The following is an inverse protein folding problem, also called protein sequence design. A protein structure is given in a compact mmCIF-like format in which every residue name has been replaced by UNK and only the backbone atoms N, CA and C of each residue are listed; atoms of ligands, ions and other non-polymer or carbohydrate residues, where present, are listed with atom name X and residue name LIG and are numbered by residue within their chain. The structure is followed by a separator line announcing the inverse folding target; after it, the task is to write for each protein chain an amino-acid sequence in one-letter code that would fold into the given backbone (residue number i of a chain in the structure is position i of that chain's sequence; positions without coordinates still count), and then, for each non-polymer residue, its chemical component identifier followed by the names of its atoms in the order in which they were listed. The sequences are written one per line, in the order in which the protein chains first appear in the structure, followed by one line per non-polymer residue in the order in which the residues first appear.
data_IF_707615467381
#
_entry.id   IF_707615467381
#
_cell.length_a   1.000
_cell.length_b   1.000
_cell.length_c   1.000
_cell.angle_alpha   90.00
_cell.angle_beta   90.00
_cell.angle_gamma   90.00
#
_symmetry.space_group_name_H-M   'P 1'
#
loop_
_entity.id
_entity.type
_entity.pdbx_description
1 polymer ?
#
# COMPACT_ATOMS: atom_id res chain seq x y z
N UNK A 1 -13.92 2.06 17.82
CA UNK A 1 -14.17 0.86 16.87
C UNK A 1 -13.68 1.26 15.55
N UNK A 2 -13.00 0.95 14.63
CA UNK A 2 -12.73 1.04 13.25
C UNK A 2 -14.29 1.09 12.96
N UNK A 3 -14.76 2.18 11.98
CA UNK A 3 -15.84 2.29 11.40
C UNK A 3 -15.83 1.48 10.44
N UNK A 4 -16.35 0.17 9.92
CA UNK A 4 -16.06 -0.58 8.87
C UNK A 4 -16.90 -0.46 7.60
N UNK A 5 -17.92 0.39 7.74
CA UNK A 5 -18.60 1.18 6.88
C UNK A 5 -18.57 2.43 6.39
N UNK A 6 -18.36 3.75 6.97
CA UNK A 6 -18.24 4.73 6.78
C UNK A 6 -16.73 4.95 5.97
N UNK A 7 -15.51 4.36 6.08
CA UNK A 7 -14.37 5.28 6.01
C UNK A 7 -12.84 3.32 5.83
N UNK A 8 -11.80 4.41 5.30
CA UNK A 8 -10.71 3.55 5.71
C UNK A 8 -10.72 3.13 6.86
N UNK A 9 -9.83 1.80 6.40
CA UNK A 9 -9.90 0.97 8.10
C UNK A 9 -8.61 1.49 8.97
N UNK A 10 -7.76 2.04 8.27
CA UNK A 10 -6.64 2.62 8.55
C UNK A 10 -5.50 3.41 7.79
N UNK A 11 -5.53 4.29 8.00
CA UNK A 11 -4.10 5.17 7.38
C UNK A 11 -2.41 4.97 7.20
N UNK A 12 -2.47 3.62 7.33
CA UNK A 12 -1.58 2.45 7.37
C UNK A 12 -1.16 1.51 6.10
N UNK A 13 -1.98 2.38 4.95
CA UNK A 13 -2.11 2.06 3.73
C UNK A 13 -0.57 0.85 3.12
N UNK A 14 -0.73 0.37 2.75
CA UNK A 14 0.47 -0.53 1.98
C UNK A 14 0.55 -0.70 0.65
N UNK A 15 -0.10 -1.04 0.36
CA UNK A 15 -0.71 -0.89 -1.38
C UNK A 15 -1.93 -0.87 -1.74
N UNK A 16 -2.37 -0.54 -3.22
CA UNK A 16 -3.48 -0.26 -3.46
C UNK A 16 -3.55 -0.39 -5.07
N UNK A 17 -4.72 -0.89 -5.23
CA UNK A 17 -5.26 -1.36 -7.04
C UNK A 17 -6.56 -0.82 -7.35
N UNK A 18 -6.41 -0.89 -8.54
CA UNK A 18 -7.66 -1.21 -9.18
C UNK A 18 -8.54 -1.94 -9.18
N UNK A 19 -9.68 -2.05 -8.73
CA UNK A 19 -10.39 -3.21 -8.39
C UNK A 19 -11.20 -3.55 -10.33
N UNK A 20 -11.70 -4.48 -10.09
CA UNK A 20 -12.54 -4.88 -11.05
C UNK A 20 -14.17 -4.59 -11.58
N UNK A 21 -14.20 -3.90 -10.42
CA UNK A 21 -15.70 -3.60 -10.10
C UNK A 21 -15.83 -1.74 -10.25
N UNK A 22 -14.51 -1.51 -10.91
CA UNK A 22 -14.24 0.37 -10.69
C UNK A 22 -14.41 0.91 -9.19
N UNK A 23 -13.70 -0.06 -8.24
CA UNK A 23 -13.60 -0.12 -7.18
C UNK A 23 -12.03 0.13 -6.52
N UNK A 24 -11.47 0.94 -6.14
CA UNK A 24 -10.05 1.03 -5.51
C UNK A 24 -9.97 0.24 -4.07
N UNK A 25 -9.09 -0.74 -4.19
CA UNK A 25 -9.11 -1.79 -2.71
C UNK A 25 -7.47 -1.33 -2.16
N UNK A 26 -7.91 -0.91 -0.96
CA UNK A 26 -6.70 -1.04 -0.50
C UNK A 26 -5.82 -2.11 0.60
N UNK A 27 -5.01 -2.01 0.38
CA UNK A 27 -4.39 -3.21 1.56
C UNK A 27 -3.89 -1.91 2.62
N UNK A 28 -4.07 -2.55 4.18
CA UNK A 28 -3.76 -1.67 5.24
C UNK A 28 -3.35 -2.30 6.32
N UNK A 29 -2.54 -1.98 7.21
CA UNK A 29 -2.44 -2.51 8.49
C UNK A 29 -3.36 -2.88 9.73
N UNK A 30 -4.54 -2.62 9.51
CA UNK A 30 -5.82 -2.89 9.93
C UNK A 30 -7.43 -3.56 8.94
N UNK A 31 -6.59 -4.33 8.16
CA UNK A 31 -6.99 -5.23 6.83
C UNK A 31 -7.22 -4.67 6.06
N UNK A 32 -8.77 -4.82 4.76
CA UNK A 32 -8.34 -4.51 3.18
C UNK A 32 -9.97 -3.16 3.19
N UNK A 33 -9.76 -1.88 2.60
CA UNK A 33 -10.78 -1.14 2.83
C UNK A 33 -10.91 -1.08 1.28
N UNK A 34 -12.16 -0.90 0.70
CA UNK A 34 -12.31 -0.71 -0.54
C UNK A 34 -13.40 0.65 -0.76
N UNK A 35 -13.05 1.17 -1.72
CA UNK A 35 -14.03 2.51 -2.07
C UNK A 35 -14.12 2.08 -3.31
N UNK A 36 -15.59 1.80 -3.31
CA UNK A 36 -16.48 1.24 -4.52
C UNK A 36 -16.67 2.36 -5.59
N UNK A 37 -17.65 2.44 -6.50
CA UNK A 37 -17.54 3.34 -7.98
C UNK A 37 -18.55 3.99 -7.42
N UNK A 38 -19.37 3.95 -6.62
CA UNK A 38 -21.03 4.76 -5.92
C UNK A 38 -19.93 5.86 -4.94
N UNK A 39 -18.91 5.63 -4.50
CA UNK A 39 -18.26 6.60 -3.61
C UNK A 39 -18.64 6.11 -1.79
N UNK A 40 -19.06 4.75 -2.13
CA UNK A 40 -19.01 4.18 -0.26
C UNK A 40 -17.93 3.65 -0.01
N UNK A 41 -17.26 3.20 1.44
CA UNK A 41 -16.55 2.88 2.18
C UNK A 41 -17.61 0.96 2.19
N UNK A 42 -16.41 -0.07 2.73
CA UNK A 42 -16.26 -1.08 3.26
C UNK A 42 -14.84 -1.27 3.54
N UNK A 43 -14.98 -2.12 4.58
CA UNK A 43 -13.56 -2.49 5.45
C UNK A 43 -13.69 -4.06 5.91
N UNK A 44 -13.27 -5.21 5.77
CA UNK A 44 -12.63 -6.29 6.40
C UNK A 44 -11.52 -6.87 7.24
N UNK A 45 -11.73 -7.36 7.78
CA UNK A 45 -10.22 -7.71 8.48
C UNK A 45 -10.38 -9.07 9.32
N UNK A 46 -9.59 -9.53 9.46
CA UNK A 46 -9.60 -10.74 10.51
C UNK A 46 -10.39 -11.44 11.68
N UNK A 47 -11.13 -10.03 12.02
CA UNK A 47 -12.36 -10.32 13.17
C UNK A 47 -13.52 -9.45 12.79
N UNK A 48 -13.63 -9.09 11.39
CA UNK A 48 -14.49 -8.73 11.35
C UNK A 48 -14.74 -8.87 9.08
N UNK A 49 -15.01 -10.57 9.42
CA UNK A 49 -15.02 -10.68 7.57
C UNK A 49 -16.51 -10.57 7.00
N UNK A 50 -16.26 -10.10 5.80
CA UNK A 50 -17.66 -10.43 4.95
C UNK A 50 -17.89 -10.55 3.90
N UNK A 51 -18.95 -10.78 3.53
CA UNK A 51 -19.31 -10.80 2.23
C UNK A 51 -18.95 -9.48 1.09
N UNK A 52 -18.17 -9.97 0.25
CA UNK A 52 -17.69 -8.24 -1.08
C UNK A 52 -18.29 -9.26 -2.30
N UNK A 53 -18.10 -8.21 -3.32
CA UNK A 53 -18.24 -8.89 -4.61
C UNK A 53 -16.98 -9.74 -5.14
N UNK A 54 -15.89 -9.75 -4.28
CA UNK A 54 -14.94 -10.88 -4.00
C UNK A 54 -15.00 -12.30 -3.47
N UNK A 55 -15.96 -12.33 -3.13
CA UNK A 55 -16.77 -13.07 -2.46
C UNK A 55 -16.44 -13.22 -0.77
N UNK A 56 -16.50 -14.40 -0.15
CA UNK A 56 -16.61 -13.99 1.28
C UNK A 56 -15.21 -13.87 2.04
N UNK A 57 -14.77 -12.85 2.13
CA UNK A 57 -13.45 -12.23 2.37
C UNK A 57 -13.43 -12.19 3.84
N UNK A 58 -12.62 -12.99 4.70
CA UNK A 58 -11.72 -13.37 5.61
C UNK A 58 -10.34 -13.35 5.73
N UNK A 59 -9.99 -11.51 6.00
CA UNK A 59 -8.46 -11.64 6.07
C UNK A 59 -7.67 -12.74 7.01
N UNK A 60 -6.52 -13.43 6.82
CA UNK A 60 -5.93 -14.59 7.48
C UNK A 60 -5.34 -13.33 8.52
N UNK A 61 -4.88 -12.49 8.24
CA UNK A 61 -4.03 -12.08 9.39
C UNK A 61 -4.53 -9.83 9.46
N UNK A 62 -4.33 -9.25 10.25
CA UNK A 62 -4.67 -7.82 10.32
C UNK A 62 -3.90 -7.11 9.29
N UNK A 63 -2.57 -7.56 9.53
CA UNK A 63 -2.04 -6.40 8.57
C UNK A 63 -1.85 -7.38 7.15
N UNK A 64 -2.00 -6.54 6.34
CA UNK A 64 -2.42 -6.54 4.64
C UNK A 64 -1.19 -6.30 3.77
N UNK A 65 0.16 -6.67 2.97
CA UNK A 65 1.08 -6.42 3.29
C UNK A 65 0.93 -5.58 1.37
N UNK A 66 0.36 -6.57 0.71
CA UNK A 66 0.49 -6.09 -0.53
C UNK A 66 -1.09 -6.88 -1.27
N UNK A 67 -1.40 -6.73 -2.65
CA UNK A 67 -2.66 -7.18 -2.78
C UNK A 67 -2.83 -6.93 -4.59
N UNK A 68 -3.11 -7.60 -5.32
CA UNK A 68 -3.09 -7.80 -6.75
C UNK A 68 -4.35 -8.76 -7.25
N UNK A 69 -5.35 -8.46 -8.51
CA UNK A 69 -5.73 -8.64 -9.45
C UNK A 69 -5.14 -10.33 -10.20
N UNK A 70 -5.41 -11.48 -10.31
CA UNK A 70 -4.94 -12.39 -11.44
C UNK A 70 -5.67 -11.89 -12.75
N UNK A 71 -5.45 -12.75 -13.66
CA UNK A 71 -5.95 -12.80 -15.01
C UNK A 71 -7.50 -12.76 -15.08
N UNK A 72 -7.95 -13.82 -14.03
CA UNK A 72 -9.48 -14.11 -13.83
C UNK A 72 -10.57 -13.00 -13.09
N UNK A 73 -9.31 -11.66 -12.10
CA UNK A 73 -9.99 -11.57 -11.44
C UNK A 73 -10.00 -11.62 -10.30
N UNK A 74 -9.83 -12.84 -9.70
CA UNK A 74 -9.38 -13.31 -8.05
C UNK A 74 -8.89 -11.98 -7.14
N UNK A 75 -9.03 -12.10 -6.38
CA UNK A 75 -8.48 -11.35 -5.37
C UNK A 75 -6.56 -11.89 -4.61
N UNK A 76 -5.95 -11.86 -4.75
CA UNK A 76 -4.61 -12.43 -4.34
C UNK A 76 -4.02 -10.70 -3.26
N UNK A 77 -3.82 -12.06 -1.81
CA UNK A 77 -3.85 -10.93 -0.97
C UNK A 77 -2.61 -11.54 -0.06
N UNK A 78 -1.58 -10.55 0.29
CA UNK A 78 -0.37 -11.13 0.66
C UNK A 78 0.04 -10.21 2.11
N UNK A 79 0.11 -11.35 3.26
CA UNK A 79 0.48 -11.15 4.61
C UNK A 79 1.89 -11.13 4.91
N UNK A 80 2.17 -10.84 5.88
CA UNK A 80 3.73 -11.21 6.76
C UNK A 80 3.85 -12.79 6.98
N UNK A 81 2.91 -13.33 6.81
CA UNK A 81 3.02 -14.92 6.78
C UNK A 81 2.34 -15.83 6.19
N UNK A 82 1.97 -15.01 5.25
CA UNK A 82 1.73 -16.47 4.01
C UNK A 82 0.77 -15.50 2.65
N UNK A 83 0.15 -15.70 1.97
CA UNK A 83 -0.98 -15.06 1.01
C UNK A 83 -2.23 -15.97 0.64
N UNK A 84 -3.18 -15.28 0.47
CA UNK A 84 -4.65 -15.52 0.29
C UNK A 84 -4.68 -15.46 -0.64
N UNK A 85 -5.71 -16.78 -1.62
CA UNK A 85 -6.38 -16.62 -3.01
C UNK A 85 -7.54 -16.87 -3.07
N UNK A 86 -8.30 -15.91 -3.84
CA UNK A 86 -9.88 -16.19 -3.97
C UNK A 86 -10.00 -17.22 -5.45
N UNK A 87 -10.90 -17.96 -4.98
CA UNK A 87 -11.97 -18.92 -5.87
C UNK A 87 -12.65 -18.82 -6.60
N UNK A 88 -13.20 -17.10 -5.89
CA UNK A 88 -14.69 -16.37 -6.32
C UNK A 88 -15.61 -17.11 -5.49
N UNK A 89 -15.26 -17.71 -4.82
CA UNK A 89 -16.58 -18.36 -3.55
C UNK A 89 -15.60 -18.11 -2.33
N UNK A 90 -14.56 -18.11 -2.34
CA UNK A 90 -13.49 -18.12 -0.95
C UNK A 90 -12.17 -17.74 -1.00
N UNK A 91 -11.43 -18.30 0.10
CA UNK A 91 -10.06 -17.58 -0.57
C UNK A 91 -9.03 -19.12 0.38
N UNK A 92 -8.18 -19.52 -0.29
CA UNK A 92 -6.99 -20.66 -0.22
C UNK A 92 -6.33 -19.59 0.57
N UNK A 93 -5.64 -20.15 1.14
CA UNK A 93 -4.86 -19.77 2.02
C UNK A 93 -3.38 -20.71 1.83
N UNK A 94 -2.17 -19.76 1.61
CA UNK A 94 -0.48 -20.35 1.30
C UNK A 94 0.27 -20.14 2.47
N UNK A 95 0.72 -21.11 3.00
CA UNK A 95 1.41 -20.50 4.20
C UNK A 95 2.74 -21.79 4.11
N UNK A 96 2.71 -22.45 2.87
CA UNK A 96 3.55 -23.74 2.90
C UNK A 96 5.17 -23.28 2.08
N UNK A 97 6.13 -23.87 3.13
CA UNK A 97 7.30 -23.90 2.50
C UNK A 97 7.80 -24.00 1.63
N UNK A 98 7.35 -25.13 0.83
CA UNK A 98 6.76 -25.66 -0.55
C UNK A 98 6.44 -24.96 -1.69
N UNK A 99 5.57 -23.63 -1.32
CA UNK A 99 5.27 -22.92 -2.55
C UNK A 99 6.17 -21.56 -2.06
N UNK A 100 6.22 -20.93 -1.09
CA UNK A 100 6.76 -19.64 -0.45
C UNK A 100 8.07 -20.11 0.34
N UNK A 101 8.89 -19.90 -0.10
CA UNK A 101 10.59 -20.06 0.56
C UNK A 101 10.67 -19.30 1.52
N UNK A 102 9.76 -17.79 1.57
CA UNK A 102 9.96 -17.15 2.51
C UNK A 102 7.97 -16.76 2.93
N UNK A 103 7.66 -16.90 4.11
CA UNK A 103 6.12 -16.28 4.03
C UNK A 103 5.89 -15.03 4.03
N UNK A 104 6.74 -13.79 4.48
CA UNK A 104 6.41 -12.58 4.50
C UNK A 104 6.33 -12.55 2.90
N UNK A 105 5.52 -11.61 2.73
CA UNK A 105 4.67 -10.88 1.75
C UNK A 105 5.15 -9.91 1.17
N UNK A 106 6.09 -9.33 0.29
CA UNK A 106 6.70 -7.72 -0.12
C UNK A 106 5.88 -6.93 -0.63
N UNK A 107 5.53 -7.92 -1.78
CA UNK A 107 5.11 -7.09 -2.81
C UNK A 107 4.35 -8.46 -4.07
N UNK A 108 3.22 -7.62 -5.09
CA UNK A 108 2.50 -8.72 -6.25
C UNK A 108 2.60 -7.83 -7.16
N UNK A 109 2.81 -8.53 -8.46
CA UNK A 109 1.96 -7.97 -9.51
C UNK A 109 1.74 -9.12 -10.62
N UNK A 110 0.94 -8.82 -11.10
CA UNK A 110 0.05 -9.94 -12.35
C UNK A 110 0.80 -9.27 -13.74
N UNK A 111 1.35 -10.51 -14.66
CA UNK A 111 1.94 -10.21 -15.89
C UNK A 111 1.20 -11.13 -16.86
N UNK A 112 0.70 -11.19 -17.46
CA UNK A 112 -0.41 -11.76 -18.62
C UNK A 112 -0.81 -12.41 -17.59
N UNK A 113 -1.02 -14.25 -17.57
CA UNK A 113 -1.42 -14.88 -16.72
C UNK A 113 -0.75 -15.78 -15.37
N UNK A 114 0.28 -14.80 -15.31
CA UNK A 114 1.32 -15.03 -14.65
C UNK A 114 1.24 -13.75 -13.20
N UNK A 115 1.25 -14.91 -11.74
CA UNK A 115 1.44 -13.55 -10.63
C UNK A 115 2.81 -13.84 -10.56
N UNK A 116 3.59 -12.96 -9.86
CA UNK A 116 4.85 -12.22 -9.38
C UNK A 116 4.38 -12.11 -7.96
N UNK A 117 5.47 -12.77 -7.36
CA UNK A 117 5.24 -12.64 -5.99
C UNK A 117 6.67 -12.69 -5.48
N UNK A 118 6.81 -11.59 -4.68
CA UNK A 118 8.21 -11.56 -4.27
C UNK A 118 7.57 -11.87 -2.81
N UNK A 119 8.87 -12.42 -1.67
CA UNK A 119 9.26 -13.02 0.10
C UNK A 119 9.80 -12.92 0.55
N UNK A 120 9.94 -11.41 1.46
CA UNK A 120 11.10 -11.47 2.44
C UNK A 120 12.23 -11.56 1.79
N UNK A 121 13.31 -12.28 2.04
CA UNK A 121 14.59 -12.26 1.96
C UNK A 121 14.80 -13.48 0.81
N UNK A 122 14.26 -14.28 0.06
CA UNK A 122 14.23 -15.51 -0.32
C UNK A 122 13.57 -14.91 -2.10
N UNK A 123 14.18 -13.51 -2.29
CA UNK A 123 13.70 -13.68 -4.16
C UNK A 123 12.32 -13.25 -4.44
N UNK A 124 12.39 -14.08 -5.52
CA UNK A 124 11.01 -14.05 -6.19
C UNK A 124 10.31 -15.14 -6.42
N UNK A 125 9.04 -15.46 -5.93
CA UNK A 125 8.16 -16.65 -7.13
C UNK A 125 7.08 -16.38 -8.43
N UNK A 126 7.22 -17.23 -9.04
CA UNK A 126 6.01 -17.04 -10.11
C UNK A 126 4.87 -17.96 -10.33
N UNK A 127 3.95 -17.80 -10.19
CA UNK A 127 2.22 -18.70 -10.24
C UNK A 127 1.92 -18.82 -11.71
N UNK A 128 1.43 -19.95 -12.36
CA UNK A 128 1.08 -19.90 -13.26
C UNK A 128 0.34 -21.22 -13.48
N UNK A 129 -0.99 -21.26 -14.01
CA UNK A 129 -1.79 -22.40 -14.49
C UNK A 129 -1.93 -22.48 -12.35
N UNK A 130 -1.33 -23.84 -11.99
CA UNK A 130 -1.42 -24.13 -10.64
C UNK A 130 0.25 -24.71 -9.99
N UNK A 131 1.37 -24.18 -11.19
CA UNK A 131 2.47 -24.25 -10.97
C UNK A 131 3.16 -23.13 -10.49
N UNK A 132 4.34 -23.36 -9.34
CA UNK A 132 4.72 -22.57 -8.41
C UNK A 132 6.40 -22.73 -8.96
N UNK A 133 6.95 -21.46 -9.37
CA UNK A 133 8.68 -21.54 -9.81
C UNK A 133 9.16 -20.61 -8.64
N UNK A 134 10.44 -20.73 -8.11
CA UNK A 134 10.82 -20.22 -7.59
C UNK A 134 12.02 -19.39 -7.83
N UNK A 135 12.39 -18.17 -7.84
CA UNK A 135 13.78 -17.52 -8.60
C UNK A 135 14.70 -17.34 -7.23
N UNK A 136 15.63 -17.93 -6.86
CA UNK A 136 16.71 -17.77 -5.85
C UNK A 136 17.32 -16.68 -6.25
N UNK A 137 17.57 -15.48 -5.46
CA UNK A 137 18.67 -14.68 -5.57
C UNK A 137 20.00 -14.95 -6.40
N UNK A 138 20.74 -15.75 -5.88
CA UNK A 138 21.80 -16.32 -6.79
C UNK A 138 21.68 -17.77 -7.81
N UNK A 139 20.64 -17.30 -8.15
CA UNK A 139 20.44 -18.19 -9.33
C UNK A 139 20.77 -18.13 -10.49
N UNK A 140 20.47 -18.89 -11.41
CA UNK A 140 21.43 -19.23 -13.05
C UNK A 140 20.55 -17.78 -13.85
N UNK A 141 19.40 -17.58 -13.56
CA UNK A 141 18.28 -16.65 -14.02
C UNK A 141 18.95 -15.01 -13.70
N UNK A 142 20.09 -15.10 -13.14
CA UNK A 142 20.53 -13.66 -12.75
C UNK A 142 19.73 -12.97 -11.86
N UNK A 143 18.61 -12.94 -10.99
CA UNK A 143 17.79 -12.32 -10.82
C UNK A 143 18.63 -10.89 -9.34
N UNK A 144 19.40 -11.97 -8.87
CA UNK A 144 20.72 -11.40 -7.75
C UNK A 144 20.24 -10.25 -6.98
N UNK A 145 18.98 -10.76 -6.57
CA UNK A 145 18.24 -9.69 -5.82
C UNK A 145 16.89 -10.28 -4.64
N UNK A 146 17.82 -9.88 -3.42
CA UNK A 146 17.39 -10.95 -1.74
C UNK A 146 15.68 -10.36 -1.65
N UNK A 147 16.08 -9.03 -1.43
CA UNK A 147 14.82 -8.48 -0.50
C UNK A 147 14.59 -7.28 -2.00
N UNK A 148 13.10 -8.35 -2.81
CA UNK A 148 12.22 -7.35 -3.91
C UNK A 148 11.44 -6.75 -2.79
N UNK A 149 11.07 -5.43 -3.38
CA UNK A 149 10.33 -4.55 -2.32
C UNK A 149 8.99 -3.85 -3.42
N UNK A 150 9.61 -3.70 -4.80
CA UNK A 150 8.57 -2.96 -6.11
C UNK A 150 8.46 -3.35 -7.15
N UNK A 151 7.52 -4.13 -8.19
CA UNK A 151 7.37 -4.42 -9.32
C UNK A 151 6.34 -3.86 -9.91
N UNK A 152 6.37 -3.63 -11.40
CA UNK A 152 5.48 -3.11 -12.28
C UNK A 152 5.53 -3.59 -13.53
N UNK A 153 4.80 -3.65 -14.79
CA UNK A 153 4.25 -4.40 -15.78
C UNK A 153 4.45 -2.62 -16.55
N UNK A 154 5.93 -2.60 -17.39
CA UNK A 154 5.86 -1.70 -18.55
C UNK A 154 5.18 -2.21 -19.47
N UNK A 155 3.84 -1.11 -19.33
CA UNK A 155 2.72 -1.58 -20.74
C UNK A 155 3.43 -1.77 -22.15
N UNK A 156 4.02 -0.28 -22.28
CA UNK A 156 4.64 -0.71 -23.95
C UNK A 156 5.84 -1.36 -24.08
N UNK A 157 6.45 -1.84 -23.26
CA UNK A 157 7.48 -2.92 -23.83
C UNK A 157 7.10 -4.50 -23.04
N UNK A 158 6.10 -4.55 -22.41
CA UNK A 158 5.38 -5.87 -21.75
C UNK A 158 6.51 -6.25 -21.02
N UNK A 159 7.00 -5.23 -20.35
CA UNK A 159 8.82 -6.07 -19.89
C UNK A 159 7.97 -5.77 -17.59
N UNK A 160 8.40 -6.92 -17.32
CA UNK A 160 8.41 -6.96 -15.97
C UNK A 160 9.74 -6.30 -14.96
N UNK A 161 9.75 -4.70 -14.54
CA UNK A 161 11.13 -3.75 -13.81
C UNK A 161 10.18 -4.31 -12.41
N UNK A 162 12.10 -4.79 -11.81
CA UNK A 162 11.39 -4.89 -10.84
C UNK A 162 12.94 -4.20 -9.62
N UNK A 163 12.37 -3.70 -8.54
CA UNK A 163 13.56 -2.74 -7.30
C UNK A 163 13.72 -3.73 -6.29
N UNK A 164 14.44 -3.63 -6.01
CA UNK A 164 15.33 -4.31 -4.80
C UNK A 164 15.84 -3.32 -3.85
N UNK A 165 15.71 -3.54 -2.44
CA UNK A 165 16.11 -2.88 -1.56
C UNK A 165 17.10 -2.25 -1.86
N UNK A 166 18.26 -3.26 -1.84
CA UNK A 166 19.62 -2.91 -1.83
C UNK A 166 20.41 -3.53 -2.78
N UNK A 167 19.80 -4.13 -4.01
CA UNK A 167 20.28 -4.78 -5.38
C UNK A 167 19.98 -4.09 -6.54
N UNK A 168 19.52 -2.87 -6.51
CA UNK A 168 19.24 -2.23 -7.47
C UNK A 168 17.99 -2.62 -8.13
N UNK A 169 17.93 -2.45 -9.49
CA UNK A 169 16.88 -2.97 -10.23
C UNK A 169 17.00 -3.55 -11.23
N UNK A 170 16.52 -4.73 -11.92
CA UNK A 170 16.36 -5.51 -12.66
C UNK A 170 14.96 -6.06 -13.76
N UNK A 171 15.45 -6.26 -14.91
CA UNK A 171 13.94 -6.26 -15.93
C UNK A 171 13.82 -7.48 -16.30
N UNK A 172 12.95 -8.15 -16.54
CA UNK A 172 12.53 -9.66 -17.35
C UNK A 172 11.77 -8.94 -18.44
N UNK A 173 12.74 -8.76 -19.57
CA UNK A 173 12.00 -8.74 -20.74
C UNK A 173 11.38 -9.27 -21.66
N UNK A 174 11.24 -11.05 -21.45
CA UNK A 174 10.14 -11.89 -22.52
C UNK A 174 9.36 -12.69 -21.46
N UNK A 175 8.15 -12.08 -21.45
CA UNK A 175 7.17 -12.99 -20.45
C UNK A 175 6.79 -14.51 -21.44
N UNK A 176 7.47 -15.03 -22.51
CA UNK A 176 7.31 -16.46 -22.98
C UNK A 176 8.30 -17.23 -23.09
N UNK A 177 9.60 -16.23 -23.48
CA UNK A 177 11.05 -16.87 -23.71
C UNK A 177 11.51 -17.54 -22.00
N UNK A 178 12.97 -17.98 -22.28
CA UNK A 178 13.93 -18.42 -20.82
C UNK A 178 14.14 -17.37 -19.90
N UNK A 179 13.84 -17.33 -18.77
CA UNK A 179 13.60 -15.92 -17.94
C UNK A 179 14.87 -15.77 -17.63
N UNK A 180 15.49 -14.36 -18.11
CA UNK A 180 16.73 -13.97 -17.31
C UNK A 180 16.62 -12.50 -16.83
N UNK A 181 16.93 -12.56 -15.94
CA UNK A 181 17.02 -11.01 -15.11
C UNK A 181 17.96 -10.18 -15.69
N UNK A 182 18.03 -8.95 -16.37
CA UNK A 182 19.15 -8.27 -16.59
C UNK A 182 19.31 -6.77 -15.54
N UNK A 183 20.22 -7.00 -15.25
CA UNK A 183 20.09 -5.59 -14.80
C UNK A 183 20.16 -4.16 -15.37
N UNK A 184 19.36 -3.11 -14.26
CA UNK A 184 19.59 -1.90 -14.93
C UNK A 184 20.46 -0.91 -14.61
N UNK A 185 21.19 -0.14 -15.09
CA UNK A 185 22.53 0.23 -15.08
C UNK A 185 22.39 1.49 -15.48
N UNK A 186 23.06 2.56 -15.09
CA UNK A 186 23.44 4.20 -15.31
C UNK A 186 24.70 4.47 -15.63
N UNK A 187 24.96 4.88 -16.84
CA UNK A 187 25.94 4.97 -16.86
C UNK A 187 27.14 3.70 -16.84
N UNK A 188 26.28 2.78 -16.87
CA UNK A 188 27.62 1.23 -16.53
C UNK A 188 27.37 0.80 -15.14
N UNK A 189 26.91 1.62 -14.25
CA UNK A 189 27.05 1.64 -12.59
C UNK A 189 25.62 0.70 -12.28
N UNK A 190 25.60 0.34 -11.27
CA UNK A 190 24.45 -0.40 -10.67
C UNK A 190 23.38 1.36 -9.85
N UNK A 191 22.38 1.39 -10.07
CA UNK A 191 21.46 1.76 -9.38
C UNK A 191 21.32 1.96 -7.81
N UNK A 192 22.19 2.19 -6.72
CA UNK A 192 22.35 1.87 -5.60
C UNK A 192 21.27 2.81 -4.91
N UNK A 193 20.86 2.51 -4.04
CA UNK A 193 19.56 3.10 -2.98
C UNK A 193 18.53 3.48 -4.22
N UNK A 194 18.29 3.05 -5.46
CA UNK A 194 16.89 3.30 -6.43
C UNK A 194 16.20 1.91 -6.10
N UNK A 195 15.16 1.59 -5.52
CA UNK A 195 14.47 0.34 -4.95
C UNK A 195 13.13 0.13 -5.72
N UNK A 196 12.30 1.77 -5.60
CA UNK A 196 10.77 2.06 -6.41
C UNK A 196 10.89 2.36 -7.34
N UNK A 197 9.58 1.05 -7.82
CA UNK A 197 9.33 1.41 -9.31
C UNK A 197 7.74 1.64 -9.78
N UNK A 198 7.52 2.68 -10.46
CA UNK A 198 5.88 3.19 -11.02
C UNK A 198 5.49 3.03 -12.41
N UNK A 199 4.65 2.63 -12.95
CA UNK A 199 4.48 2.88 -13.99
C UNK A 199 4.43 4.30 -14.65
N UNK A 200 4.73 4.71 -16.26
CA UNK A 200 4.87 5.77 -17.12
C UNK A 200 3.90 5.20 -17.44
N UNK A 201 2.37 6.23 -17.89
CA UNK A 201 1.59 6.16 -18.45
C UNK A 201 1.70 5.99 -19.95
N UNK A 202 2.63 6.67 -20.06
CA UNK A 202 3.49 6.90 -21.60
C UNK A 202 4.64 6.05 -22.37
N UNK A 203 4.47 4.93 -21.06
CA UNK A 203 5.47 3.91 -21.73
C UNK A 203 6.89 3.96 -21.06
N UNK A 204 7.57 3.19 -20.50
CA UNK A 204 8.61 2.88 -19.27
C UNK A 204 8.76 2.87 -17.83
N UNK A 205 9.21 3.33 -17.06
CA UNK A 205 9.42 2.89 -15.62
C UNK A 205 9.79 4.22 -14.56
N UNK A 206 8.93 4.85 -14.15
CA UNK A 206 9.83 5.88 -13.26
C UNK A 206 10.75 4.78 -12.11
N UNK A 207 11.76 5.23 -11.73
CA UNK A 207 12.83 4.78 -10.81
C UNK A 207 13.00 5.83 -10.16
N UNK A 208 12.90 5.17 -8.24
CA UNK A 208 12.80 6.37 -7.58
C UNK A 208 13.43 6.09 -6.23
N UNK A 209 13.72 7.34 -5.74
CA UNK A 209 14.14 7.18 -3.88
C UNK A 209 14.08 8.69 -3.76
N UNK A 210 14.55 9.00 -2.30
CA UNK A 210 14.18 9.78 -1.30
C UNK A 210 14.92 10.82 -1.98
N UNK A 211 15.68 11.17 -3.32
CA UNK A 211 16.22 12.09 -4.02
C UNK A 211 15.91 12.55 -5.19
N UNK A 212 15.85 11.97 -5.93
CA UNK A 212 15.73 11.90 -7.16
C UNK A 212 14.78 10.71 -7.39
N UNK A 213 14.07 10.96 -8.87
CA UNK A 213 12.71 10.49 -10.23
C UNK A 213 14.31 10.35 -11.21
N UNK A 214 14.11 8.82 -11.68
CA UNK A 214 14.89 8.88 -12.74
C UNK A 214 13.95 7.71 -13.93
N UNK A 215 13.89 7.83 -15.07
CA UNK A 215 13.06 6.97 -16.12
C UNK A 215 13.83 6.12 -16.75
N UNK A 216 13.34 4.72 -16.88
CA UNK A 216 14.20 3.94 -17.60
C UNK A 216 13.02 3.67 -18.61
N UNK A 217 13.44 3.36 -19.90
CA UNK A 217 13.34 2.96 -20.78
C UNK A 217 14.03 1.89 -21.67
N UNK A 218 13.30 0.69 -22.47
CA UNK A 218 14.36 -0.49 -23.16
C UNK A 218 15.34 0.86 -24.24
N UNK A 219 14.90 1.39 -24.86
CA UNK A 219 15.72 2.32 -26.03
C UNK A 219 16.41 3.07 -25.36
N UNK A 220 16.11 4.15 -24.21
CA UNK A 220 16.92 5.32 -23.85
C UNK A 220 17.92 4.79 -22.76
N UNK A 221 17.54 3.26 -21.82
CA UNK A 221 18.23 3.27 -20.45
C UNK A 221 17.51 4.09 -19.67
N UNK A 222 18.57 4.55 -19.12
CA UNK A 222 18.37 5.30 -17.51
C UNK A 222 18.49 6.80 -18.03
N UNK A 223 17.54 7.46 -18.01
CA UNK A 223 17.24 9.41 -17.79
C UNK A 223 17.26 9.78 -16.46
N UNK A 224 17.63 10.77 -15.95
CA UNK A 224 16.91 11.91 -15.02
C UNK A 224 16.15 12.71 -15.44
N UNK A 225 15.09 12.56 -14.21
CA UNK A 225 13.43 13.28 -14.75
C UNK A 225 13.94 14.33 -13.61
N UNK A 226 13.27 14.50 -12.36
CA UNK A 226 13.97 15.71 -11.54
C UNK A 226 14.73 15.46 -10.12
N UNK A 227 15.62 16.19 -9.27
CA UNK A 227 15.91 16.20 -8.32
C UNK A 227 15.17 16.46 -7.11
N UNK A 228 15.22 16.56 -5.77
CA UNK A 228 14.45 16.95 -4.89
C UNK A 228 14.66 18.28 -4.68
N UNK A 229 15.49 19.16 -5.65
CA UNK A 229 16.19 20.00 -5.46
C UNK A 229 15.23 20.55 -6.52
N UNK A 230 15.00 20.16 -7.13
CA UNK A 230 13.93 20.72 -8.44
C UNK A 230 12.59 21.37 -8.17
N UNK A 231 12.42 20.81 -6.73
CA UNK A 231 11.13 20.58 -5.94
C UNK A 231 10.94 21.49 -5.28
N UNK A 232 12.04 21.93 -4.65
CA UNK A 232 11.77 23.43 -3.42
C UNK A 232 13.33 23.82 -3.32
N UNK A 233 13.55 24.95 -2.91
CA UNK A 233 14.22 25.71 -2.20
C UNK A 233 15.48 24.51 -1.11
N UNK A 234 14.28 24.24 -0.30
CA UNK A 234 14.37 23.68 1.05
C UNK A 234 14.86 21.69 0.35
N UNK A 235 15.43 21.28 1.33
CA UNK A 235 15.26 19.93 1.57
C UNK A 235 13.93 19.26 1.30
N UNK A 236 13.49 18.71 0.44
CA UNK A 236 11.96 17.83 0.85
C UNK A 236 12.98 16.55 0.72
N UNK A 237 12.01 15.24 1.31
CA UNK A 237 12.09 13.60 0.77
C UNK A 237 11.14 13.47 0.23
N UNK A 238 11.36 12.61 -1.05
CA UNK A 238 10.36 11.92 -2.16
C UNK A 238 9.96 10.55 -0.99
N UNK A 239 8.76 10.74 -0.99
CA UNK A 239 7.85 9.45 -0.55
C UNK A 239 7.40 8.41 -1.51
N UNK A 240 6.90 8.99 -2.17
CA UNK A 240 6.01 8.25 -3.73
C UNK A 240 5.71 9.20 -4.38
N UNK A 241 5.85 8.37 -5.48
CA UNK A 241 4.97 8.82 -6.99
C UNK A 241 4.25 8.55 -7.70
N UNK A 242 3.12 9.22 -8.34
CA UNK A 242 2.30 8.26 -8.95
C UNK A 242 2.03 9.24 -10.42
N UNK A 243 2.49 8.93 -11.68
CA UNK A 243 2.18 9.58 -12.91
C UNK A 243 0.57 9.71 -13.54
N UNK A 244 -0.10 10.68 -13.62
CA UNK A 244 -1.33 10.52 -14.51
C UNK A 244 -1.44 10.21 -16.31
N UNK A 245 -2.66 9.79 -16.97
CA UNK A 245 -2.36 9.59 -18.26
C UNK A 245 -2.85 11.32 -18.86
N UNK A 246 -2.13 12.16 -18.13
CA UNK A 246 -2.67 13.42 -18.88
C UNK A 246 -0.87 14.01 -18.87
N UNK A 247 -0.17 13.47 -18.01
CA UNK A 247 1.37 13.85 -18.05
C UNK A 247 1.54 14.66 -16.86
N UNK A 248 0.74 14.83 -15.82
CA UNK A 248 1.32 15.30 -14.44
C UNK A 248 1.90 14.03 -13.60
N UNK A 249 3.03 14.58 -13.44
CA UNK A 249 3.82 13.41 -12.18
C UNK A 249 3.43 13.79 -10.89
N UNK A 250 2.57 13.47 -9.70
CA UNK A 250 3.11 13.62 -8.43
C UNK A 250 3.61 13.19 -7.75
N UNK A 251 4.19 14.31 -6.55
CA UNK A 251 5.27 13.75 -5.51
C UNK A 251 4.77 13.81 -4.80
N UNK A 252 4.46 12.73 -4.08
CA UNK A 252 4.55 12.87 -2.45
C UNK A 252 5.66 13.28 -1.70
N UNK A 253 5.86 13.81 -1.12
CA UNK A 253 6.72 14.46 -0.03
C UNK A 253 6.20 14.16 1.71
N UNK A 254 7.42 14.97 1.98
CA UNK A 254 7.49 15.26 3.66
C UNK A 254 7.06 17.04 3.55
N UNK A 255 6.57 17.32 2.67
CA UNK A 255 6.67 18.97 2.13
C UNK A 255 5.30 19.15 1.56
N UNK A 256 4.11 18.31 1.26
CA UNK A 256 3.03 18.38 0.68
C UNK A 256 2.96 17.60 -0.96
N UNK A 257 2.32 17.56 -1.34
CA UNK A 257 2.26 17.34 -2.79
C UNK A 257 3.11 18.10 -3.88
N UNK A 258 3.83 17.59 -4.86
CA UNK A 258 4.24 18.37 -5.68
C UNK A 258 3.27 18.21 -6.96
N UNK A 259 2.96 18.70 -7.89
CA UNK A 259 2.88 18.18 -9.49
C UNK A 259 3.93 18.75 -10.15
N UNK A 260 4.60 17.81 -11.04
CA UNK A 260 5.35 17.68 -12.06
C UNK A 260 4.97 17.92 -13.51
N UNK A 261 5.59 18.46 -14.40
CA UNK A 261 5.64 18.37 -15.52
C UNK A 261 6.87 18.75 -16.71
N UNK A 262 6.12 19.34 -17.62
CA UNK A 262 7.41 19.72 -18.97
C UNK A 262 8.16 20.63 -18.44
N UNK A 263 7.30 21.78 -17.84
CA UNK A 263 8.10 23.19 -17.24
C UNK A 263 8.12 23.11 -15.51
N UNK A 264 8.44 22.19 -15.25
CA UNK A 264 9.07 21.79 -13.91
C UNK A 264 7.65 21.50 -13.07
N UNK A 265 7.46 22.58 -11.86
CA UNK A 265 6.77 22.27 -10.70
C UNK A 265 5.12 23.06 -11.32
N UNK A 266 4.29 22.66 -11.52
CA UNK A 266 2.90 23.01 -12.13
C UNK A 266 2.33 23.39 -10.62
N UNK A 267 2.41 22.70 -9.66
CA UNK A 267 1.37 23.06 -8.44
C UNK A 267 1.90 22.12 -7.13
N UNK A 268 1.97 22.61 -5.98
CA UNK A 268 2.17 22.25 -4.93
C UNK A 268 0.56 22.39 -3.55
N UNK A 269 0.62 21.55 -2.85
CA UNK A 269 -0.37 21.18 -2.42
C UNK A 269 -0.21 21.07 -1.06
N UNK A 270 -0.33 21.99 -0.02
CA UNK A 270 -0.08 21.79 0.96
C UNK A 270 -1.26 21.77 2.30
N UNK A 271 -0.72 21.38 3.71
CA UNK A 271 -2.15 21.68 4.34
C UNK A 271 -2.75 23.23 4.44
N UNK A 272 -2.22 23.90 4.15
CA UNK A 272 -2.80 25.48 3.52
C UNK A 272 -3.81 25.34 2.62
N UNK A 273 -3.79 24.40 1.98
CA UNK A 273 -4.73 23.98 0.58
C UNK A 273 -5.88 23.26 1.04
N UNK A 274 -5.90 22.10 1.60
CA UNK A 274 -6.72 21.76 2.51
C UNK A 274 -6.28 20.16 2.88
N UNK A 275 -4.75 19.74 3.03
CA UNK A 275 -4.03 18.58 3.11
C UNK A 275 -4.31 18.33 4.67
N UNK A 276 -4.67 16.86 5.38
CA UNK A 276 -4.30 16.98 6.68
C UNK A 276 -2.66 17.37 7.75
N UNK A 277 -2.04 16.94 6.65
CA UNK A 277 -0.59 17.16 7.25
C UNK A 277 -0.04 17.67 5.64
N UNK A 278 1.69 17.92 5.88
CA UNK A 278 1.82 17.67 4.91
C UNK A 278 3.25 16.84 4.62
N UNK A 279 3.08 15.75 5.81
CA UNK A 279 3.81 14.41 5.89
C UNK A 279 2.98 13.41 4.57
N UNK A 280 3.27 13.44 3.08
CA UNK A 280 2.19 12.73 2.32
C UNK A 280 3.11 11.80 2.32
N UNK A 281 2.59 10.10 2.69
CA UNK A 281 3.49 9.01 2.36
C UNK A 281 3.64 8.16 1.12
N UNK A 282 2.29 8.44 0.61
CA UNK A 282 1.69 7.12 -0.11
C UNK A 282 0.73 8.35 -1.63
N UNK A 283 0.86 7.49 -2.61
CA UNK A 283 -0.02 8.05 -3.95
C UNK A 283 -0.50 7.08 -5.12
N UNK A 284 -1.31 6.97 -5.18
CA UNK A 284 -1.99 6.02 -6.47
C UNK A 284 -3.14 6.69 -7.24
N UNK A 285 -2.98 6.16 -8.40
CA UNK A 285 -3.90 6.46 -9.47
C UNK A 285 -4.56 5.86 -9.94
N UNK A 286 -6.03 5.68 -9.75
CA UNK A 286 -7.09 4.86 -10.11
C UNK A 286 -7.73 5.31 -11.71
N UNK A 287 -8.38 4.24 -11.87
CA UNK A 287 -8.70 4.11 -13.37
C UNK A 287 -9.68 5.56 -13.44
N UNK A 288 -10.10 6.09 -12.79
CA UNK A 288 -11.19 7.09 -13.43
C UNK A 288 -10.41 8.80 -12.94
N UNK A 289 -8.91 8.53 -13.15
CA UNK A 289 -7.74 9.63 -12.66
C UNK A 289 -7.99 10.44 -11.59
N UNK A 290 -8.12 9.68 -10.36
CA UNK A 290 -7.80 10.09 -9.51
C UNK A 290 -7.03 9.91 -8.81
N UNK A 291 -6.10 11.17 -8.00
CA UNK A 291 -4.81 10.61 -7.22
C UNK A 291 -5.17 10.72 -5.86
N UNK A 292 -5.12 9.55 -5.60
CA UNK A 292 -5.15 9.15 -3.99
C UNK A 292 -4.00 9.62 -3.34
N UNK A 293 -4.08 10.23 -2.25
CA UNK A 293 -3.22 10.23 -1.05
C UNK A 293 -3.12 10.17 0.29
N UNK A 294 -1.99 9.33 0.91
CA UNK A 294 -2.17 8.99 2.28
C UNK A 294 -1.27 9.96 2.88
N UNK A 295 -2.09 10.53 4.22
CA UNK A 295 -1.31 11.28 5.20
C UNK A 295 -1.36 10.61 6.41
N UNK A 296 -0.82 10.80 8.09
CA UNK A 296 -0.60 10.28 8.88
C UNK A 296 -2.22 10.58 9.34
N UNK A 297 -2.80 9.53 9.56
CA UNK A 297 -4.64 9.06 10.17
C UNK A 297 -5.45 9.36 9.20
N UNK A 298 -5.14 9.98 7.44
CA UNK A 298 -6.09 10.11 6.92
C UNK A 298 -5.98 9.36 5.45
N UNK A 299 -6.72 9.59 4.38
CA UNK A 299 -6.67 8.92 3.40
C UNK A 299 -7.50 10.09 2.54
N UNK A 300 -7.32 10.74 1.25
CA UNK A 300 -8.19 11.74 0.53
C UNK A 300 -7.34 11.24 -1.19
N UNK A 301 -8.06 12.18 -2.11
CA UNK A 301 -7.84 12.25 -3.42
C UNK A 301 -7.78 13.32 -3.88
N UNK A 302 -6.90 13.76 -4.81
CA UNK A 302 -7.06 14.90 -5.65
C UNK A 302 -8.03 14.34 -7.03
N UNK A 303 -9.12 15.38 -7.08
CA UNK A 303 -9.78 14.58 -8.94
C UNK A 303 -9.23 15.24 -9.73
N UNK A 304 -9.44 14.24 -10.61
CA UNK A 304 -9.20 14.49 -12.09
C UNK A 304 -9.19 15.88 -12.48
N UNK A 305 -7.82 16.36 -13.07
CA UNK A 305 -7.60 17.44 -13.36
C UNK A 305 -8.36 17.78 -15.03
N UNK A 306 -9.78 17.68 -14.92
CA UNK A 306 -10.52 18.33 -15.94
C UNK A 306 -10.80 20.25 -16.66
N UNK A 307 -9.54 20.89 -17.04
CA UNK A 307 -10.08 22.06 -17.46
C UNK A 307 -10.85 23.23 -16.02
N UNK A 308 -11.16 24.42 -15.88
CA UNK A 308 -10.37 25.22 -14.80
C UNK A 308 -11.83 25.12 -13.92
N UNK A 309 -11.46 24.34 -12.87
CA UNK A 309 -12.32 24.55 -11.73
C UNK A 309 -11.93 23.40 -10.46
N UNK A 310 -12.22 24.40 -9.75
CA UNK A 310 -11.93 24.32 -7.94
C UNK A 310 -11.35 23.18 -7.60
N UNK A 311 -10.37 22.72 -7.05
CA UNK A 311 -9.84 21.45 -6.14
C UNK A 311 -10.63 21.46 -5.38
N UNK A 312 -11.72 20.28 -5.01
CA UNK A 312 -12.57 19.81 -4.21
C UNK A 312 -11.66 18.28 -3.41
N UNK A 313 -10.87 18.98 -2.51
CA UNK A 313 -9.96 18.15 -1.31
C UNK A 313 -10.64 17.65 -0.60
N UNK A 314 -11.65 16.99 -0.73
CA UNK A 314 -12.72 16.36 0.33
C UNK A 314 -12.03 14.96 0.72
N UNK A 315 -11.71 15.11 1.96
CA UNK A 315 -11.22 13.71 2.90
C UNK A 315 -12.32 13.17 3.63
N UNK A 316 -11.80 11.89 3.13
CA UNK A 316 -12.48 10.50 4.14
C UNK A 316 -12.21 11.04 5.58
N UNK A 317 -12.63 11.01 6.13
CA UNK A 317 -12.59 10.95 7.72
C UNK A 317 -11.92 9.26 7.82
N UNK A 318 -10.74 9.34 8.86
CA UNK A 318 -10.36 8.18 9.62
C UNK A 318 -11.10 8.24 10.87
N UNK A 319 -12.35 7.20 11.25
CA UNK A 319 -12.88 7.68 12.98
C UNK A 319 -12.04 7.14 13.96
N UNK A 320 -11.41 7.84 14.16
CA UNK A 320 -10.89 8.15 16.22
C UNK A 320 -11.69 7.43 16.87
N UNK A 321 -11.18 6.46 17.85
CA UNK A 321 -12.08 5.60 18.60
C UNK A 321 -12.36 6.70 19.60
N UNK A 322 -13.75 7.13 19.85
CA UNK A 322 -14.26 7.28 20.81
C UNK A 322 -13.66 6.97 22.12
N UNK A 323 -12.87 7.01 22.78
CA UNK A 323 -12.68 6.49 24.72
C UNK A 323 -13.94 7.14 24.89
N UNK A 324 -14.41 5.78 25.20
CA UNK A 324 -15.71 5.40 26.56
C UNK A 324 -15.23 5.92 27.60
N UNK A 325 -15.58 7.32 28.12
CA UNK A 325 -15.57 7.79 29.34
C UNK A 325 -16.35 7.00 30.26
N UNK A 326 -16.00 5.72 30.83
CA UNK A 326 -16.57 5.14 32.34
C UNK A 326 -16.36 5.63 33.11
N UNK A 327 -17.83 6.29 33.26
CA UNK A 327 -18.52 7.54 34.27
C UNK A 327 -18.50 6.36 35.69
N UNK A 328 -17.55 6.42 36.87
CA UNK A 328 -17.47 5.91 37.74
C UNK A 328 -18.33 6.51 38.78
N UNK A 329 -19.99 6.19 38.77
CA UNK A 329 -20.37 6.99 39.70
C UNK A 329 -21.22 6.02 40.67
N UNK A 330 -20.64 5.76 41.98
CA UNK A 330 -21.73 5.78 43.33
C UNK A 330 -20.37 5.85 44.71
N UNK A 331 -20.70 7.43 45.46
CA UNK A 331 -20.69 7.18 46.49
C UNK A 331 -21.89 7.11 47.36
N UNK A 332 -21.82 6.38 47.94
CA UNK A 332 -23.14 6.65 49.16
C UNK A 332 -22.86 7.42 50.40
N UNK A 333 -24.42 8.06 50.24
CA UNK A 333 -24.81 9.25 51.62
C UNK A 333 -25.00 8.64 52.66
N UNK A 334 -24.89 9.31 53.50
CA UNK A 334 -24.71 8.95 54.96
C UNK A 334 -26.24 8.78 55.99
N UNK A 335 -26.51 7.81 56.51
CA UNK A 335 -27.86 7.70 57.27
C UNK A 335 -27.33 8.23 58.90
N UNK A 336 -28.41 8.74 58.83
CA UNK A 336 -28.98 9.25 59.95
C UNK A 336 -29.53 8.47 61.02
N UNK A 337 -29.30 8.04 61.95
CA UNK A 337 -29.71 7.61 63.49
C UNK A 337 -30.69 8.03 64.38
N UNK A 338 -31.49 6.68 64.42
CA UNK A 338 -32.53 7.11 65.79
C UNK A 338 -32.43 5.49 66.14
N UNK A 339 -31.98 5.47 67.76
CA UNK A 339 -32.89 4.76 68.62
C UNK A 339 -31.84 3.75 69.37
N UNK A 340 -31.41 3.50 70.41
CA UNK A 340 -31.43 2.60 71.62
C UNK A 340 -31.57 1.13 71.53
N UNK A 341 -30.78 0.47 72.18
CA UNK A 341 -29.93 0.64 73.01
C UNK A 341 -28.82 -1.16 73.40
N UNK A 342 -27.87 -0.68 74.16
CA UNK A 342 -27.31 -2.18 75.21
C UNK A 342 -26.58 -3.25 74.54
N UNK A 343 -24.80 -3.74 74.60
CA UNK A 343 -24.75 -4.85 74.60
C UNK A 343 -23.05 -4.23 74.48
N UNK A 344 -22.59 -4.84 75.15
CA UNK A 344 -21.05 -5.10 75.97
C UNK A 344 -19.93 -5.94 74.73
N UNK A 345 -18.61 -5.06 74.17
CA UNK A 345 -17.58 -6.24 74.53
C UNK A 345 -17.60 -7.73 73.50
N UNK A 346 -16.32 -8.11 73.04
CA UNK A 346 -14.90 -7.64 72.76
C UNK A 346 -14.46 -9.06 71.66
N UNK A 347 -13.28 -8.14 70.99
CA UNK A 347 -12.30 -9.68 70.64
C UNK A 347 -12.24 -10.18 69.78
N UNK A 348 -11.51 -11.03 68.65
CA UNK A 348 -10.32 -11.15 68.51
C UNK A 348 -9.95 -11.54 67.01
N UNK A 349 -9.02 -10.61 66.22
CA UNK A 349 -8.08 -11.43 65.36
C UNK A 349 -8.06 -11.95 64.12
N UNK A 350 -7.64 -10.98 62.78
CA UNK A 350 -6.57 -11.75 62.28
C UNK A 350 -6.76 -12.79 61.14
N UNK A 351 -6.61 -11.88 59.46
CA UNK A 351 -5.90 -12.63 59.20
C UNK A 351 -6.35 -13.43 57.89
N UNK A 352 -6.79 -13.08 56.50
CA UNK A 352 -5.80 -13.23 55.58
C UNK A 352 -5.66 -12.43 54.25
#
# INVERSE_FOLDING_TARGET
MPDYHSGIASAGVKDAINGRYGDVIFATDSGISVYTENGTWYSVNARNPGETPYGLLAPLETMVTAIALDAEGHLWIGYPNGLQIGDGTGYRVIQDQQFLKNRNINCMVRWGDEMWIATGRAGLHRYHGDGWTWYKPAGPEGLGSYTVVSMVVDAASDALVIGSENDGVRVLKDRTGEVRFEEVTCRGERLRGIAEVRVDPFGGVYLFNHTTVLRYTPDAGVTPVLGAGDLSMFPVVINDIAATSTGMLFIASDNGIYGWNSSGVALHITSGDGLRSNVVKRLFVDADGRCWFVVPGNVGYIPPMTGPTTLDLSAVPVPTPEVAVTVSGSTPTPVEASGETAGMLEEMWASF
#
